data_IF_184954482443
#
_entry.id   IF_184954482443
#
_cell.length_a   1.000
_cell.length_b   1.000
_cell.length_c   1.000
_cell.angle_alpha   90.00
_cell.angle_beta   90.00
_cell.angle_gamma   90.00
#
_symmetry.space_group_name_H-M   'P 1'
#
loop_
_entity.id
_entity.type
_entity.pdbx_description
1 polymer ?
#
# COMPACT_ATOMS: atom_id res chain seq x y z
N UNK A 1 -21.17 -3.44 -13.27
CA UNK A 1 -20.43 -4.00 -11.62
C UNK A 1 -21.79 -4.94 -11.25
N UNK A 2 -20.95 -6.30 -11.46
CA UNK A 2 -21.48 -7.71 -10.81
C UNK A 2 -21.82 -7.65 -9.80
N UNK A 3 -22.23 -8.71 -8.71
CA UNK A 3 -22.20 -8.67 -7.42
C UNK A 3 -21.07 -9.16 -7.19
N UNK A 4 -20.12 -10.09 -7.59
CA UNK A 4 -18.92 -10.80 -7.33
C UNK A 4 -17.65 -9.24 -7.75
N UNK A 5 -18.40 -8.54 -8.54
CA UNK A 5 -17.14 -7.24 -8.88
C UNK A 5 -17.23 -6.54 -7.79
N UNK A 6 -18.25 -5.83 -7.11
CA UNK A 6 -18.54 -5.74 -5.98
C UNK A 6 -17.97 -5.52 -4.34
N UNK A 7 -18.15 -7.45 -4.33
CA UNK A 7 -17.80 -7.79 -3.20
C UNK A 7 -16.45 -7.62 -2.99
N UNK A 8 -15.65 -8.34 -4.51
CA UNK A 8 -13.77 -8.13 -4.50
C UNK A 8 -13.59 -6.83 -4.68
N UNK A 9 -14.04 -5.78 -4.73
CA UNK A 9 -13.89 -4.12 -4.57
C UNK A 9 -13.89 -4.12 -2.61
N UNK A 10 -14.88 -4.05 -2.03
CA UNK A 10 -15.07 -4.29 -0.63
C UNK A 10 -13.85 -4.96 0.03
N UNK A 11 -13.57 -6.33 -0.81
CA UNK A 11 -12.64 -7.09 0.39
C UNK A 11 -10.81 -6.39 0.22
N UNK A 12 -10.83 -5.26 -0.86
CA UNK A 12 -9.79 -4.37 -0.83
C UNK A 12 -9.71 -2.95 -0.13
N UNK A 13 -11.35 -2.66 0.07
CA UNK A 13 -11.45 -1.10 1.00
C UNK A 13 -11.22 -1.45 2.32
N UNK A 14 -11.22 -0.31 3.35
CA UNK A 14 -11.26 -0.91 4.92
C UNK A 14 -12.68 -0.87 5.48
N UNK A 15 -13.29 -1.48 5.23
CA UNK A 15 -14.73 -1.96 4.91
C UNK A 15 -14.81 -2.95 6.27
N UNK A 16 -16.02 -2.96 7.06
CA UNK A 16 -16.25 -3.97 8.14
C UNK A 16 -17.82 -3.70 8.07
N UNK A 17 -18.57 -5.03 8.26
CA UNK A 17 -20.04 -5.07 8.49
C UNK A 17 -20.28 -5.30 10.04
N UNK A 18 -20.84 -4.03 10.67
CA UNK A 18 -21.66 -3.55 11.83
C UNK A 18 -22.84 -3.97 12.07
N UNK A 19 -23.50 -4.23 12.96
CA UNK A 19 -25.13 -4.36 12.68
C UNK A 19 -25.55 -4.20 11.68
N UNK A 20 -25.43 -4.93 11.05
CA UNK A 20 -26.16 -5.44 9.14
C UNK A 20 -25.93 -4.54 8.66
N UNK A 21 -25.00 -3.27 8.66
CA UNK A 21 -24.45 -2.61 8.09
C UNK A 21 -22.92 -2.41 7.32
N UNK A 22 -22.84 -2.03 6.68
CA UNK A 22 -21.58 -2.04 5.55
C UNK A 22 -20.90 -0.67 6.34
N UNK A 23 -19.55 -0.81 6.90
CA UNK A 23 -18.91 0.22 7.05
C UNK A 23 -17.59 0.28 6.85
N UNK A 24 -17.48 2.05 6.23
CA UNK A 24 -15.86 2.42 6.13
C UNK A 24 -15.29 2.83 7.14
N UNK A 25 -14.08 2.31 7.34
CA UNK A 25 -13.15 2.72 8.71
C UNK A 25 -12.79 4.16 7.67
N UNK A 26 -12.27 5.40 8.82
CA UNK A 26 -11.85 6.42 8.40
C UNK A 26 -10.55 6.41 8.49
N UNK A 27 -9.72 6.68 7.25
CA UNK A 27 -7.87 6.83 7.22
C UNK A 27 -7.40 6.92 8.54
N UNK A 28 -8.30 8.00 9.24
CA UNK A 28 -7.53 8.90 10.67
C UNK A 28 -7.96 7.11 12.11
N UNK A 29 -9.11 7.03 11.35
CA UNK A 29 -9.17 5.76 12.68
C UNK A 29 -8.14 4.35 12.18
N UNK A 30 -8.70 4.40 11.08
CA UNK A 30 -7.54 3.28 10.87
C UNK A 30 -5.78 3.56 11.11
N UNK A 31 -5.30 4.90 11.09
CA UNK A 31 -3.98 4.97 11.01
C UNK A 31 -3.63 4.26 12.80
N UNK A 32 -5.03 5.21 13.26
CA UNK A 32 -4.62 4.94 14.98
C UNK A 32 -4.58 3.93 15.50
N UNK A 33 -5.83 2.50 14.42
CA UNK A 33 -5.40 1.45 14.96
C UNK A 33 -3.91 0.72 14.75
N UNK A 34 -3.52 0.78 13.41
CA UNK A 34 -1.82 0.43 13.09
C UNK A 34 -1.07 1.29 14.03
N UNK A 35 -1.00 2.47 14.62
CA UNK A 35 -0.21 2.69 15.60
C UNK A 35 -0.08 1.95 16.74
N UNK A 36 -1.46 1.87 17.42
CA UNK A 36 -1.34 0.85 18.74
C UNK A 36 -1.04 -0.51 18.36
N UNK A 37 -1.14 -1.28 16.99
CA UNK A 37 -0.94 -2.56 17.04
C UNK A 37 0.40 -2.52 16.90
N UNK A 38 1.54 -1.64 16.20
CA UNK A 38 3.04 -1.24 16.13
C UNK A 38 3.29 -1.06 17.68
N UNK A 39 2.60 -0.26 18.50
CA UNK A 39 3.12 -0.09 19.70
C UNK A 39 3.14 -0.95 20.77
N UNK A 40 2.18 -1.93 20.13
CA UNK A 40 2.03 -3.34 21.04
C UNK A 40 3.03 -4.36 20.55
N UNK A 41 3.45 -4.23 19.80
CA UNK A 41 4.51 -5.33 19.05
C UNK A 41 5.66 -5.01 19.46
N UNK A 42 5.91 -3.55 19.79
CA UNK A 42 7.15 -3.39 20.77
C UNK A 42 7.04 -3.21 22.29
N UNK A 43 5.67 -3.34 22.60
CA UNK A 43 5.83 -3.39 24.13
C UNK A 43 5.74 -4.80 24.51
N UNK A 44 6.74 -4.80 25.82
CA UNK A 44 7.05 -6.07 26.44
C UNK A 44 6.05 -6.59 27.99
N UNK A 45 4.83 -5.59 27.53
CA UNK A 45 3.92 -5.76 28.56
C UNK A 45 2.45 -6.44 28.08
N UNK A 46 3.10 -6.44 26.67
CA UNK A 46 1.65 -7.38 25.71
C UNK A 46 2.42 -8.37 24.96
N UNK A 47 2.74 -9.37 25.93
CA UNK A 47 3.41 -10.70 25.42
C UNK A 47 2.34 -11.30 24.41
N UNK A 48 1.30 -11.30 24.31
CA UNK A 48 0.53 -11.92 23.59
C UNK A 48 0.63 -11.29 21.83
N UNK A 49 0.73 -10.09 21.79
CA UNK A 49 0.62 -9.55 20.36
C UNK A 49 2.43 -9.42 20.55
N UNK A 50 3.04 -10.70 19.06
CA UNK A 50 4.24 -10.53 18.81
C UNK A 50 4.32 -10.42 17.26
N UNK A 51 5.47 -10.55 16.70
CA UNK A 51 5.77 -10.62 15.28
C UNK A 51 5.09 -12.24 14.59
N UNK A 52 5.16 -13.09 15.49
CA UNK A 52 4.70 -14.52 15.04
C UNK A 52 3.69 -14.77 15.73
N UNK A 53 3.07 -14.17 16.44
CA UNK A 53 1.83 -14.82 16.94
C UNK A 53 1.01 -13.59 17.47
N UNK A 54 0.12 -12.63 16.94
CA UNK A 54 -1.28 -11.78 17.37
C UNK A 54 -2.38 -12.30 17.71
N UNK A 55 -2.17 -12.34 19.22
CA UNK A 55 -3.28 -13.30 19.93
C UNK A 55 -5.03 -12.12 19.87
N UNK A 56 -5.71 -12.86 19.28
CA UNK A 56 -6.70 -11.40 18.99
C UNK A 56 -7.73 -10.82 20.33
N UNK A 57 -7.82 -11.89 21.42
CA UNK A 57 -8.21 -11.55 22.59
C UNK A 57 -7.34 -10.22 23.29
N UNK A 58 -5.78 -10.57 23.47
CA UNK A 58 -4.94 -10.12 23.68
C UNK A 58 -4.89 -8.26 23.03
N UNK A 59 -4.97 -8.10 21.50
CA UNK A 59 -5.13 -7.09 20.56
C UNK A 59 -6.75 -6.54 21.11
N UNK A 60 -7.56 -6.98 21.08
CA UNK A 60 -8.73 -6.59 21.83
C UNK A 60 -8.50 -5.58 22.98
N UNK A 61 -7.95 -6.35 24.05
CA UNK A 61 -8.01 -5.46 25.49
C UNK A 61 -6.77 -4.52 25.18
N UNK A 62 -5.89 -4.47 24.18
CA UNK A 62 -4.73 -3.64 23.83
C UNK A 62 -5.32 -2.63 23.67
N UNK A 63 -6.03 -2.88 22.20
CA UNK A 63 -7.21 -1.31 21.48
C UNK A 63 -8.01 -0.94 22.70
N UNK A 64 -8.59 -1.40 23.58
CA UNK A 64 -9.71 -1.14 24.68
C UNK A 64 -8.27 -0.22 25.18
N UNK A 65 -7.63 -0.43 25.70
CA UNK A 65 -6.22 0.52 26.62
C UNK A 65 -6.12 1.63 26.37
N UNK A 66 -6.13 1.44 24.99
CA UNK A 66 -5.01 2.85 24.29
C UNK A 66 -6.01 3.53 23.27
N UNK A 67 -7.36 3.16 23.42
CA UNK A 67 -7.94 3.91 22.51
C UNK A 67 -9.42 3.67 23.63
N UNK A 68 -9.59 4.22 24.49
CA UNK A 68 -10.87 4.26 25.76
C UNK A 68 -11.93 5.09 25.51
N UNK A 69 -12.00 5.84 24.44
CA UNK A 69 -12.77 7.05 24.02
C UNK A 69 -13.63 6.46 23.20
N UNK A 70 -13.10 5.12 22.00
CA UNK A 70 -13.64 4.95 20.94
C UNK A 70 -13.89 2.89 21.42
N UNK A 71 -15.34 2.48 21.63
CA UNK A 71 -15.88 1.73 21.76
C UNK A 71 -15.68 0.58 20.29
N UNK A 72 -14.11 0.02 20.14
CA UNK A 72 -14.01 -0.86 19.59
C UNK A 72 -14.52 -1.91 18.99
N UNK A 73 -15.48 -2.18 18.09
CA UNK A 73 -15.98 -3.49 18.17
C UNK A 73 -14.95 -4.49 17.23
N UNK A 74 -15.36 -5.95 17.73
CA UNK A 74 -14.76 -7.29 17.37
C UNK A 74 -14.35 -7.13 16.06
N UNK A 75 -15.44 -7.15 15.14
CA UNK A 75 -15.34 -6.81 13.82
C UNK A 75 -14.19 -6.01 13.11
N UNK A 76 -13.63 -4.73 13.78
CA UNK A 76 -12.26 -4.00 13.94
C UNK A 76 -10.93 -5.18 14.05
N UNK A 77 -10.82 -5.38 14.95
CA UNK A 77 -10.13 -6.48 15.59
C UNK A 77 -9.53 -7.21 14.26
N UNK A 78 -11.02 -8.49 14.19
CA UNK A 78 -10.61 -9.29 13.23
C UNK A 78 -10.33 -9.15 11.91
N UNK A 79 -10.83 -7.50 11.15
CA UNK A 79 -10.44 -7.03 10.11
C UNK A 79 -8.62 -6.16 10.16
N UNK A 80 -8.10 -6.15 11.33
CA UNK A 80 -6.96 -5.52 11.60
C UNK A 80 -5.96 -6.79 11.33
N UNK A 81 -6.77 -8.38 12.09
CA UNK A 81 -6.16 -9.18 11.75
C UNK A 81 -5.86 -9.89 10.51
N UNK A 82 -6.54 -9.39 9.71
CA UNK A 82 -7.41 -10.13 8.00
C UNK A 82 -6.47 -9.40 7.46
N UNK A 83 -6.29 -8.09 7.49
CA UNK A 83 -4.97 -7.49 6.63
C UNK A 83 -4.32 -7.22 7.34
N UNK A 84 -3.63 -7.59 8.33
CA UNK A 84 -2.15 -6.89 8.70
C UNK A 84 -1.44 -8.41 9.23
N UNK A 85 -2.08 -9.61 9.13
CA UNK A 85 -1.22 -10.95 9.51
C UNK A 85 -1.81 -11.94 8.50
N UNK A 86 -0.65 -12.45 8.06
CA UNK A 86 -0.89 -14.33 7.54
C UNK A 86 -1.48 -15.45 8.64
N UNK A 87 -2.05 -16.07 8.31
CA UNK A 87 -2.63 -17.04 8.99
C UNK A 87 -1.36 -18.34 8.48
N UNK A 88 -1.15 -19.02 9.68
CA UNK A 88 -0.59 -19.97 9.83
C UNK A 88 -0.98 -21.11 10.27
N UNK A 89 -1.13 -22.24 9.58
CA UNK A 89 -1.54 -23.48 10.19
C UNK A 89 -0.42 -24.92 10.65
N UNK A 90 -0.55 -24.81 11.77
CA UNK A 90 0.71 -25.67 12.65
C UNK A 90 -0.61 -26.66 13.34
N UNK A 91 -0.05 -27.76 13.10
CA UNK A 91 -0.41 -29.07 14.17
C UNK A 91 -2.23 -28.57 14.66
N UNK A 92 -2.97 -28.47 13.78
CA UNK A 92 -4.49 -28.30 14.27
C UNK A 92 -4.42 -26.41 14.44
N UNK A 93 -3.30 -26.10 15.16
CA UNK A 93 -3.38 -24.70 15.59
C UNK A 93 -3.72 -23.43 14.33
N UNK A 94 -4.28 -22.82 14.41
CA UNK A 94 -3.85 -21.08 13.30
C UNK A 94 -3.36 -20.31 14.50
N UNK A 95 -2.50 -19.59 13.91
CA UNK A 95 -1.45 -18.24 14.60
C UNK A 95 -1.65 -17.29 13.41
N UNK A 96 -1.52 -16.28 13.77
CA UNK A 96 -1.65 -15.32 13.02
C UNK A 96 -0.12 -14.42 13.00
N UNK A 97 0.17 -14.08 12.09
CA UNK A 97 1.79 -13.93 12.02
C UNK A 97 1.67 -12.47 11.39
N UNK A 98 2.72 -11.54 11.82
CA UNK A 98 2.64 -9.55 10.86
C UNK A 98 3.17 -10.63 10.04
N UNK A 99 2.12 -9.43 8.81
CA UNK A 99 2.24 -9.31 7.63
C UNK A 99 3.59 -8.07 7.31
N UNK A 100 4.65 -8.63 7.17
CA UNK A 100 5.84 -7.85 6.87
C UNK A 100 5.18 -6.80 6.02
N UNK A 101 5.33 -6.80 4.85
CA UNK A 101 4.40 -6.19 3.55
C UNK A 101 3.36 -5.24 3.91
N UNK A 102 2.10 -6.09 4.48
CA UNK A 102 1.24 -5.05 4.92
C UNK A 102 1.58 -3.98 5.90
N UNK A 103 2.47 -4.07 7.11
CA UNK A 103 2.35 -3.59 8.13
C UNK A 103 3.48 -2.43 7.17
N UNK A 104 4.56 -2.77 6.54
CA UNK A 104 5.48 -1.83 6.43
C UNK A 104 4.60 -0.73 4.80
N UNK A 105 3.15 -1.32 4.33
CA UNK A 105 2.85 -0.33 3.58
C UNK A 105 2.13 0.63 3.69
N UNK A 106 0.85 -0.26 5.09
CA UNK A 106 0.68 1.01 5.73
C UNK A 106 1.41 2.38 6.39
N UNK A 107 2.39 1.77 7.24
CA UNK A 107 3.19 3.02 7.65
C UNK A 107 3.85 3.67 6.58
N UNK A 108 4.33 3.25 5.37
CA UNK A 108 4.78 4.31 3.81
C UNK A 108 3.53 5.03 3.54
N UNK A 109 2.48 4.60 3.98
CA UNK A 109 1.18 5.27 3.36
C UNK A 109 0.70 6.26 4.41
N UNK A 110 1.13 6.46 4.88
CA UNK A 110 0.76 7.47 6.88
C UNK A 110 2.03 8.25 6.52
N UNK A 111 2.89 8.06 6.35
CA UNK A 111 4.63 9.26 6.11
C UNK A 111 4.25 10.08 4.84
N UNK A 112 4.03 8.99 3.98
CA UNK A 112 4.02 9.14 2.23
C UNK A 112 2.49 10.73 2.40
N UNK A 113 1.47 10.42 3.04
CA UNK A 113 0.43 11.18 3.03
C UNK A 113 0.26 12.59 3.88
N UNK A 114 1.61 12.54 4.67
CA UNK A 114 1.80 13.71 5.61
C UNK A 114 2.67 14.65 5.12
N UNK A 115 3.01 14.84 3.98
CA UNK A 115 3.83 15.70 2.97
C UNK A 115 3.67 15.55 1.51
N UNK A 116 3.82 16.40 0.74
CA UNK A 116 3.69 16.79 -0.77
C UNK A 116 5.35 15.81 -1.64
N UNK A 117 6.12 15.68 -0.53
CA UNK A 117 7.25 15.10 -1.01
C UNK A 117 8.31 15.09 0.00
N UNK A 118 9.33 14.24 -0.24
CA UNK A 118 9.88 13.93 0.84
C UNK A 118 11.92 13.61 -0.09
N UNK A 119 12.60 13.73 0.34
CA UNK A 119 13.88 13.51 0.13
C UNK A 119 13.93 12.04 0.61
N UNK A 120 14.33 10.88 0.07
CA UNK A 120 14.61 9.54 0.22
C UNK A 120 15.40 8.89 1.12
N UNK A 121 16.38 9.23 1.44
CA UNK A 121 17.00 9.12 2.74
C UNK A 121 16.31 9.26 4.03
N UNK A 122 16.00 10.65 4.53
CA UNK A 122 15.06 11.30 5.32
C UNK A 122 13.57 10.31 5.42
N UNK A 123 12.91 10.15 4.56
CA UNK A 123 11.82 8.83 4.23
C UNK A 123 12.37 7.72 4.63
N UNK A 124 13.21 7.19 4.60
CA UNK A 124 13.93 5.70 4.74
C UNK A 124 14.19 6.07 6.46
N UNK A 125 14.94 6.88 6.86
CA UNK A 125 14.90 7.29 8.05
C UNK A 125 13.82 7.17 9.22
N UNK A 126 12.79 8.38 8.86
CA UNK A 126 11.44 7.93 9.70
C UNK A 126 10.91 6.99 9.91
N UNK A 127 11.24 6.06 8.12
CA UNK A 127 10.11 4.84 7.91
C UNK A 127 10.53 3.86 9.48
N UNK A 128 12.12 3.59 9.16
CA UNK A 128 12.56 2.60 9.95
C UNK A 128 12.09 3.02 11.40
N UNK A 129 11.95 4.32 12.26
CA UNK A 129 11.49 4.79 13.15
C UNK A 129 10.28 4.25 13.80
N UNK A 130 9.56 3.61 12.62
CA UNK A 130 7.99 3.67 12.87
C UNK A 130 7.52 2.51 12.73
N UNK A 131 8.36 1.63 12.34
CA UNK A 131 8.06 0.12 12.20
C UNK A 131 8.30 -0.67 13.29
N UNK A 132 7.40 -1.96 13.55
CA UNK A 132 7.70 -2.41 14.84
C UNK A 132 9.38 -3.15 14.61
N UNK A 133 9.69 -3.14 15.69
CA UNK A 133 11.53 -3.80 16.04
C UNK A 133 11.22 -5.39 14.71
N UNK A 134 12.36 -5.54 14.27
CA UNK A 134 12.17 -6.84 13.51
C UNK A 134 11.57 -6.84 12.19
N UNK A 135 10.66 -5.59 11.75
CA UNK A 135 10.70 -5.65 10.53
C UNK A 135 11.18 -4.51 9.87
N UNK A 136 11.97 -4.87 8.57
CA UNK A 136 12.44 -4.27 7.92
C UNK A 136 12.17 -3.50 6.36
N UNK A 137 12.15 -2.50 6.08
CA UNK A 137 11.65 -2.19 4.36
C UNK A 137 12.19 -2.60 3.36
N UNK A 138 11.49 -2.74 2.38
CA UNK A 138 12.06 -3.67 1.08
C UNK A 138 11.77 -2.42 0.32
N UNK A 139 12.29 -2.34 -0.91
CA UNK A 139 11.74 -1.42 -2.03
C UNK A 139 10.76 -1.94 -2.71
N UNK A 140 10.27 -3.41 -3.20
CA UNK A 140 9.36 -3.65 -3.57
C UNK A 140 8.02 -3.28 -2.99
N UNK A 141 8.15 -3.00 -1.31
CA UNK A 141 7.07 -2.23 -0.59
C UNK A 141 6.61 -1.06 -1.24
N UNK A 142 7.27 -0.39 -1.72
CA UNK A 142 6.83 0.97 -2.46
C UNK A 142 5.82 0.64 -3.91
N UNK A 143 5.85 -0.64 -4.31
CA UNK A 143 5.52 -0.71 -5.86
C UNK A 143 3.67 -0.22 -5.70
N UNK A 144 3.53 0.66 -6.64
CA UNK A 144 2.19 1.24 -6.95
C UNK A 144 1.42 1.89 -5.63
N UNK A 145 2.50 2.34 -4.56
CA UNK A 145 1.76 3.20 -3.53
C UNK A 145 2.47 4.11 -3.58
N UNK A 146 3.80 4.49 -3.57
CA UNK A 146 5.09 5.67 -4.19
C UNK A 146 5.77 5.84 -4.91
N UNK A 147 5.72 7.33 -5.62
CA UNK A 147 6.64 7.46 -6.51
C UNK A 147 7.86 8.05 -6.15
N UNK A 148 9.01 7.23 -6.56
CA UNK A 148 10.53 8.02 -7.02
C UNK A 148 11.29 8.28 -7.77
N UNK A 149 11.13 9.31 -7.22
CA UNK A 149 12.08 10.27 -8.70
C UNK A 149 13.15 10.53 -8.36
N UNK A 150 14.14 10.83 -9.07
CA UNK A 150 15.74 11.02 -9.06
C UNK A 150 15.91 12.25 -10.20
N UNK A 151 16.30 13.25 -9.74
CA UNK A 151 16.49 14.57 -10.67
C UNK A 151 18.30 14.93 -10.29
N UNK A 152 18.76 15.63 -11.27
CA UNK A 152 20.58 16.18 -10.62
C UNK A 152 20.12 17.28 -9.78
N UNK A 153 18.91 18.12 -9.44
CA UNK A 153 19.37 19.23 -8.53
C UNK A 153 18.46 18.46 -7.37
N UNK A 154 17.41 18.03 -6.87
CA UNK A 154 17.08 17.58 -5.60
C UNK A 154 17.07 16.50 -5.51
N UNK A 155 18.23 15.72 -6.02
CA UNK A 155 18.78 13.67 -6.20
C UNK A 155 17.30 13.13 -5.79
N UNK A 156 17.17 11.92 -5.33
CA UNK A 156 16.36 10.78 -5.26
C UNK A 156 15.59 11.31 -4.27
N UNK A 157 13.99 11.39 -4.30
CA UNK A 157 12.76 11.82 -3.68
C UNK A 157 11.69 11.17 -3.66
N UNK A 158 10.53 10.92 -2.82
CA UNK A 158 9.88 10.38 -2.43
C UNK A 158 8.49 10.77 -2.47
N UNK A 159 7.44 10.80 -3.24
CA UNK A 159 5.86 11.25 -2.48
C UNK A 159 4.80 10.10 -2.74
N UNK A 160 3.55 10.13 -1.94
CA UNK A 160 2.44 9.55 -1.81
C UNK A 160 1.83 9.38 -3.65
N UNK A 161 1.85 8.26 -4.77
CA UNK A 161 1.33 7.91 -5.47
C UNK A 161 0.46 6.38 -5.94
N UNK A 162 -0.78 5.87 -4.73
CA UNK A 162 -1.03 4.91 -4.94
C UNK A 162 -2.08 4.61 -5.77
N UNK A 163 -1.86 2.87 -6.96
CA UNK A 163 -2.91 2.76 -7.38
C UNK A 163 -4.28 3.08 -8.08
N UNK A 164 -4.47 2.72 -6.46
CA UNK A 164 -6.26 2.85 -6.32
C UNK A 164 -6.59 4.53 -6.81
N UNK A 165 -5.86 5.24 -6.19
CA UNK A 165 -6.29 7.09 -6.29
C UNK A 165 -5.76 7.34 -7.96
N UNK A 166 -5.14 6.74 -8.50
CA UNK A 166 -4.86 6.58 -10.32
C UNK A 166 -6.56 6.61 -10.74
N UNK A 167 -6.53 7.59 -11.96
CA UNK A 167 -7.61 8.00 -13.02
C UNK A 167 -7.76 6.28 -13.39
N UNK A 168 -9.46 5.98 -13.50
CA UNK A 168 -9.41 4.50 -14.02
C UNK A 168 -9.54 4.30 -15.63
N UNK A 169 -9.60 5.57 -15.90
CA UNK A 169 -9.47 5.50 -18.08
C UNK A 169 -8.01 5.33 -17.88
N UNK A 170 -7.13 4.75 -19.05
CA UNK A 170 -6.15 4.28 -18.75
C UNK A 170 -5.26 5.24 -19.88
N UNK A 171 -6.24 6.08 -20.78
CA UNK A 171 -5.21 7.11 -21.64
C UNK A 171 -4.86 8.36 -20.16
N UNK A 172 -6.30 8.59 -19.12
CA UNK A 172 -5.98 9.67 -18.54
C UNK A 172 -4.88 9.51 -17.39
N UNK A 173 -4.72 8.18 -17.05
CA UNK A 173 -3.75 7.48 -15.86
C UNK A 173 -2.40 7.37 -17.00
N UNK A 174 -2.00 7.36 -18.57
CA UNK A 174 -0.74 7.55 -18.69
C UNK A 174 -0.55 8.89 -18.97
N UNK A 175 -1.67 9.62 -19.07
CA UNK A 175 -1.43 11.30 -18.85
C UNK A 175 -0.91 11.58 -17.79
N UNK A 176 -1.11 11.35 -16.71
CA UNK A 176 -1.30 11.73 -15.14
C UNK A 176 0.69 11.14 -15.16
N UNK A 177 1.05 9.87 -15.28
CA UNK A 177 1.89 9.22 -15.08
C UNK A 177 3.12 10.08 -15.90
N UNK A 178 2.81 10.68 -17.26
CA UNK A 178 3.34 11.11 -17.90
C UNK A 178 3.82 12.75 -17.65
N UNK A 179 2.57 13.25 -17.28
CA UNK A 179 3.37 14.85 -16.45
C UNK A 179 4.11 14.67 -15.13
N UNK A 180 4.52 13.53 -14.44
CA UNK A 180 4.78 13.04 -13.44
C UNK A 180 6.52 12.84 -13.67
N UNK A 181 6.51 12.01 -14.92
CA UNK A 181 7.78 11.76 -15.58
C UNK A 181 7.74 12.04 -16.91
N UNK A 182 9.15 12.40 -17.40
CA UNK A 182 8.88 12.59 -19.40
C UNK A 182 9.17 11.05 -19.97
N UNK A 183 10.24 10.65 -18.76
CA UNK A 183 10.48 9.01 -19.87
C UNK A 183 10.58 7.94 -18.62
N UNK A 184 10.08 6.86 -18.97
CA UNK A 184 9.67 5.97 -18.29
C UNK A 184 10.15 4.27 -18.59
N UNK A 185 10.66 3.56 -17.89
CA UNK A 185 11.06 2.20 -18.08
C UNK A 185 9.98 1.33 -17.94
N UNK A 186 9.49 0.14 -18.99
CA UNK A 186 8.68 -0.60 -18.69
C UNK A 186 8.01 -1.35 -17.44
N UNK A 187 9.04 -1.36 -16.77
CA UNK A 187 8.53 -1.89 -15.34
C UNK A 187 8.52 -1.11 -14.50
N UNK A 188 9.26 0.04 -14.40
CA UNK A 188 8.89 1.31 -13.60
C UNK A 188 7.46 1.52 -13.73
N UNK A 189 6.93 2.02 -14.72
CA UNK A 189 5.35 2.05 -15.17
C UNK A 189 4.60 1.32 -15.03
N UNK A 190 4.83 0.02 -14.95
CA UNK A 190 3.83 -1.69 -14.91
C UNK A 190 3.16 -0.89 -13.46
N UNK A 191 3.79 -0.66 -12.61
CA UNK A 191 3.42 -0.95 -11.16
C UNK A 191 2.11 -0.08 -10.90
N UNK A 192 1.90 0.81 -12.06
CA UNK A 192 0.59 1.79 -11.73
C UNK A 192 -0.71 1.54 -12.80
N UNK A 193 -0.10 0.40 -13.40
CA UNK A 193 -1.06 -0.22 -14.35
C UNK A 193 -1.77 -1.41 -13.86
N UNK A 194 -1.34 -2.32 -13.39
CA UNK A 194 -1.04 -3.51 -12.46
C UNK A 194 -2.87 -3.99 -12.36
N UNK A 195 -3.29 -3.10 -12.40
CA UNK A 195 -4.81 -2.88 -11.56
C UNK A 195 -6.40 -2.99 -13.05
N UNK A 196 -5.23 -2.05 -14.29
CA UNK A 196 -5.96 -2.11 -15.12
C UNK A 196 -5.57 -3.47 -16.36
N UNK A 197 -4.07 -3.79 -16.39
CA UNK A 197 -3.39 -4.79 -17.09
C UNK A 197 -3.07 -6.12 -16.73
N UNK A 198 -3.86 -6.83 -16.18
CA UNK A 198 -3.87 -8.09 -14.95
C UNK A 198 -2.69 -9.54 -15.69
N UNK A 199 -2.47 -8.63 -16.86
CA UNK A 199 -1.05 -9.77 -17.76
C UNK A 199 -0.42 -8.60 -18.33
N UNK A 200 0.83 -9.19 -19.09
CA UNK A 200 1.93 -9.01 -19.53
C UNK A 200 1.54 -8.38 -21.04
N UNK A 201 0.54 -9.28 -21.72
CA UNK A 201 0.12 -9.13 -22.97
C UNK A 201 -0.79 -8.12 -22.77
N UNK A 202 -1.50 -7.65 -21.70
CA UNK A 202 -2.57 -6.41 -21.80
C UNK A 202 -1.71 -5.35 -21.64
N UNK A 203 -0.75 -5.39 -20.97
CA UNK A 203 0.46 -4.58 -20.56
C UNK A 203 1.06 -4.26 -21.69
N UNK A 204 1.63 -5.11 -22.41
CA UNK A 204 1.90 -5.05 -24.09
C UNK A 204 0.93 -4.34 -25.28
N UNK A 205 -0.07 -4.54 -24.91
CA UNK A 205 -1.52 -4.53 -25.69
C UNK A 205 -1.37 -2.85 -25.83
N UNK A 206 -1.45 -2.14 -24.16
CA UNK A 206 -1.76 -0.87 -23.94
C UNK A 206 -0.67 0.12 -24.09
N UNK A 207 0.86 -0.57 -23.87
CA UNK A 207 1.82 0.70 -24.40
C UNK A 207 2.35 0.37 -25.92
N UNK A 208 1.74 -0.61 -26.81
CA UNK A 208 1.99 -0.28 -27.66
C UNK A 208 1.28 0.63 -28.60
N UNK A 209 -0.19 0.50 -28.14
CA UNK A 209 -1.31 1.55 -28.51
C UNK A 209 -0.93 2.58 -28.07
N UNK A 210 -0.87 2.94 -26.94
CA UNK A 210 -0.93 4.47 -26.54
C UNK A 210 0.40 5.02 -26.16
N UNK A 211 1.58 4.91 -26.51
CA UNK A 211 2.66 5.44 -25.84
C UNK A 211 3.59 5.39 -27.27
N UNK A 212 4.29 6.43 -27.04
CA UNK A 212 5.56 6.46 -28.20
C UNK A 212 6.69 5.80 -27.30
N UNK A 213 7.58 5.22 -27.57
CA UNK A 213 8.71 4.17 -27.58
C UNK A 213 10.16 4.87 -28.16
N UNK A 214 11.26 5.19 -27.30
CA UNK A 214 12.74 5.63 -27.97
C UNK A 214 13.71 4.58 -27.58
N UNK A 215 14.33 4.49 -28.23
CA UNK A 215 15.99 3.57 -27.51
C UNK A 215 17.01 4.41 -27.36
N UNK A 216 17.59 4.40 -25.85
CA UNK A 216 19.03 4.85 -25.33
C UNK A 216 19.96 5.10 -26.39
N UNK A 217 20.91 5.28 -26.38
CA UNK A 217 22.65 5.08 -26.71
C UNK A 217 22.61 3.70 -26.52
N UNK A 218 21.99 3.22 -24.86
CA UNK A 218 22.70 2.02 -24.55
C UNK A 218 21.56 0.52 -25.02
N UNK A 219 20.91 1.29 -26.13
CA UNK A 219 19.76 0.22 -26.32
C UNK A 219 18.80 -0.29 -25.64
N UNK A 220 18.73 0.23 -24.62
CA UNK A 220 17.37 0.36 -23.23
C UNK A 220 16.45 1.22 -24.22
N UNK A 221 15.24 0.25 -24.20
CA UNK A 221 13.60 1.39 -24.37
C UNK A 221 13.34 2.06 -23.02
N UNK A 222 12.59 2.90 -23.84
CA UNK A 222 11.78 4.23 -22.90
C UNK A 222 10.78 4.58 -23.26
N UNK A 223 9.57 4.63 -22.49
CA UNK A 223 8.00 5.18 -23.05
C UNK A 223 8.33 6.58 -22.61
N UNK A 224 7.66 7.26 -24.03
CA UNK A 224 8.70 9.24 -23.79
C UNK A 224 7.27 9.65 -24.14
N UNK A 225 5.73 9.27 -23.76
CA UNK A 225 4.61 9.92 -23.44
C UNK A 225 3.46 9.49 -24.41
N UNK A 226 2.17 9.59 -24.70
CA UNK A 226 1.04 9.18 -25.77
C UNK A 226 1.43 9.70 -26.94
N UNK A 227 0.91 9.06 -27.87
CA UNK A 227 0.94 9.20 -29.30
C UNK A 227 0.27 10.43 -29.58
N UNK A 228 0.59 11.16 -30.42
CA UNK A 228 -0.54 11.89 -31.37
C UNK A 228 -1.71 11.57 -31.42
N UNK A 229 -2.20 10.75 -31.75
CA UNK A 229 -3.23 10.58 -32.03
C UNK A 229 -4.28 10.32 -30.92
N UNK A 230 -4.09 10.37 -29.93
CA UNK A 230 -4.20 10.42 -28.34
C UNK A 230 -4.90 11.74 -27.92
N UNK A 231 -4.13 12.50 -28.69
CA UNK A 231 -4.07 14.38 -27.59
C UNK A 231 -5.23 14.73 -28.41
#
# INVERSE_FOLDING_TARGET
MSEAELQKALERMPVITLNGYVRILSAEFHDRLVTVLVDCLDDDEEPGIILESVGLECLKKALKKHLPDKNVPVEVVNWLIKTYCDVVKENSRETYHINEKAICRVKISQLLRAAVKFEYETFERTLQQILPIGVEFKEEYLEGLAFVDEELVTGKTIRYLNVEDLPEEPIKRLELLFSLRQSWEESALQQYLSDLCPTKRHLNELLMNCCRQTTTVNGKKLLVGLKEVLL
#
